data_IF_578954849636
#
_entry.id   IF_578954849636
#
_cell.length_a   1.000
_cell.length_b   1.000
_cell.length_c   1.000
_cell.angle_alpha   90.00
_cell.angle_beta   90.00
_cell.angle_gamma   90.00
#
_symmetry.space_group_name_H-M   'P 1'
#
loop_
_entity.id
_entity.type
_entity.pdbx_description
1 polymer ?
#
# COMPACT_ATOMS: atom_id res chain seq x y z
N UNK A 1 2.84 -0.61 -9.36
CA UNK A 1 3.21 0.35 -7.84
C UNK A 1 1.90 0.47 -6.72
N UNK A 2 2.13 -0.18 -5.70
CA UNK A 2 1.03 -0.16 -4.67
C UNK A 2 0.92 0.92 -3.84
N UNK A 3 -0.11 1.69 -3.69
CA UNK A 3 -0.37 2.54 -3.09
C UNK A 3 -1.38 2.39 -2.06
N UNK A 4 -1.26 2.39 -0.75
CA UNK A 4 -2.05 2.33 0.26
C UNK A 4 -2.05 3.72 1.17
N UNK A 5 -3.51 3.84 0.72
CA UNK A 5 -4.11 5.35 1.36
C UNK A 5 -4.59 4.85 2.79
N UNK A 6 -4.61 5.98 3.43
CA UNK A 6 -5.33 5.18 5.14
C UNK A 6 -5.01 6.69 5.88
N UNK A 7 -5.59 6.97 7.34
CA UNK A 7 -5.60 7.89 8.01
C UNK A 7 -4.30 8.00 9.07
N UNK A 8 -3.61 9.26 8.48
CA UNK A 8 -2.28 9.46 8.84
C UNK A 8 -2.00 8.82 10.63
N UNK A 9 -3.68 8.98 11.63
CA UNK A 9 -2.75 8.97 13.08
C UNK A 9 -2.99 7.00 12.87
N UNK A 10 -3.63 6.62 11.91
CA UNK A 10 -3.76 4.57 11.74
C UNK A 10 -2.28 4.36 10.91
N UNK A 11 -2.31 5.02 9.73
CA UNK A 11 -1.57 4.33 8.94
C UNK A 11 0.04 4.30 9.11
N UNK A 12 0.68 5.65 10.07
CA UNK A 12 2.08 6.07 10.40
C UNK A 12 2.62 4.64 11.17
N UNK A 13 2.04 4.38 12.25
CA UNK A 13 2.40 3.29 13.23
C UNK A 13 2.28 1.91 12.75
N UNK A 14 1.37 1.99 11.60
CA UNK A 14 1.36 0.74 10.69
C UNK A 14 1.91 -0.17 9.63
N UNK A 15 3.12 1.27 9.15
CA UNK A 15 3.46 1.19 7.91
C UNK A 15 4.73 0.05 7.60
N UNK A 16 5.09 -0.15 8.50
CA UNK A 16 6.36 -1.48 8.46
C UNK A 16 5.50 -2.37 8.27
N UNK A 17 4.71 -3.14 9.45
CA UNK A 17 3.57 -4.33 9.61
C UNK A 17 2.73 -4.23 8.37
N UNK A 18 2.35 -3.13 7.86
CA UNK A 18 1.32 -3.49 6.63
C UNK A 18 2.34 -3.35 5.05
N UNK A 19 3.66 -3.20 5.38
CA UNK A 19 4.63 -3.76 4.00
C UNK A 19 4.88 -4.97 3.75
N UNK A 20 5.31 -5.19 5.02
CA UNK A 20 5.51 -6.75 5.47
C UNK A 20 4.60 -7.44 5.25
N UNK A 21 3.12 -7.50 5.61
CA UNK A 21 2.05 -8.01 5.31
C UNK A 21 1.66 -8.27 3.14
N UNK A 22 2.13 -6.92 2.81
CA UNK A 22 1.99 -6.91 1.43
C UNK A 22 2.83 -7.69 0.54
N UNK A 23 3.87 -7.67 1.14
CA UNK A 23 5.09 -8.49 0.27
C UNK A 23 5.09 -9.70 0.79
N UNK A 24 4.63 -10.55 1.73
CA UNK A 24 4.29 -11.84 2.32
C UNK A 24 3.27 -11.93 1.36
N UNK A 25 1.78 -11.18 1.18
CA UNK A 25 0.60 -11.67 0.17
C UNK A 25 1.41 -11.57 -1.30
N UNK A 26 1.84 -10.63 -1.88
CA UNK A 26 2.18 -11.24 -2.92
C UNK A 26 3.19 -12.04 -3.36
N UNK A 27 3.90 -12.37 -2.67
CA UNK A 27 4.86 -13.68 -2.72
C UNK A 27 3.58 -14.32 -2.63
N UNK A 28 3.16 -15.09 -1.74
CA UNK A 28 2.07 -16.12 -1.66
C UNK A 28 1.19 -16.17 -2.60
N UNK A 29 0.53 -15.25 -3.22
CA UNK A 29 -0.62 -15.26 -4.13
C UNK A 29 -0.23 -15.24 -5.60
N UNK A 30 1.27 -14.55 -5.74
CA UNK A 30 1.62 -14.44 -7.41
C UNK A 30 2.98 -13.96 -7.46
N UNK A 31 3.87 -15.18 -6.40
CA UNK A 31 4.89 -15.28 -6.32
C UNK A 31 6.16 -14.00 -6.53
N UNK A 32 5.75 -13.03 -6.14
CA UNK A 32 6.47 -12.13 -6.48
C UNK A 32 7.69 -11.84 -5.28
N UNK A 33 8.48 -11.65 -5.39
CA UNK A 33 9.49 -11.46 -3.89
C UNK A 33 10.10 -10.07 -4.01
N UNK A 34 9.73 -9.72 -2.27
CA UNK A 34 9.82 -8.85 -1.47
C UNK A 34 11.03 -7.69 -2.46
N UNK A 35 10.46 -6.72 -2.50
CA UNK A 35 11.42 -5.54 -2.57
C UNK A 35 10.91 -5.12 -4.09
N UNK A 36 10.74 -6.07 -5.43
CA UNK A 36 10.12 -6.21 -6.41
C UNK A 36 9.08 -4.68 -7.03
N UNK A 37 7.89 -4.74 -6.17
CA UNK A 37 6.58 -3.48 -6.43
C UNK A 37 7.30 -2.56 -4.76
N UNK A 38 7.46 -1.44 -5.51
CA UNK A 38 7.13 -0.24 -5.01
C UNK A 38 5.92 -0.19 -3.99
N UNK A 39 6.28 -0.14 -2.84
CA UNK A 39 4.89 0.55 -1.98
C UNK A 39 4.97 1.80 -1.65
N UNK A 40 4.11 2.74 -1.74
CA UNK A 40 3.63 3.98 -1.69
C UNK A 40 2.75 3.91 0.15
N UNK A 41 2.78 4.97 0.60
CA UNK A 41 1.97 5.01 1.67
C UNK A 41 1.18 6.44 1.51
N UNK A 42 0.28 6.87 1.96
CA UNK A 42 0.15 8.15 1.58
C UNK A 42 -0.83 8.19 2.73
N UNK A 43 -0.60 9.01 3.96
CA UNK A 43 -1.46 9.23 4.97
C UNK A 43 -1.79 10.85 4.88
N UNK A 44 -3.41 10.61 4.66
CA UNK A 44 -4.21 11.47 4.98
C UNK A 44 -4.84 12.25 6.28
N UNK A 45 -4.87 13.39 6.37
CA UNK A 45 -5.48 14.19 7.63
C UNK A 45 -7.05 13.54 7.67
N UNK A 46 -8.22 13.73 8.71
CA UNK A 46 -8.95 13.59 8.90
C UNK A 46 -10.14 14.49 7.66
N UNK A 47 -9.59 15.60 7.45
CA UNK A 47 -10.64 16.10 6.55
C UNK A 47 -10.46 15.69 4.75
N UNK A 48 -9.19 15.26 4.22
CA UNK A 48 -9.17 14.47 3.26
C UNK A 48 -9.94 13.30 3.30
N UNK A 49 -10.33 12.87 4.42
CA UNK A 49 -10.66 11.25 4.28
C UNK A 49 -11.78 10.87 4.57
N UNK A 50 -12.62 10.88 3.98
CA UNK A 50 -14.50 10.66 4.00
C UNK A 50 -14.43 9.35 4.02
N UNK A 51 -13.67 8.08 4.26
CA UNK A 51 -14.13 7.00 4.41
C UNK A 51 -12.93 6.44 5.44
N UNK A 52 -13.61 5.32 6.64
CA UNK A 52 -12.68 4.79 7.52
C UNK A 52 -11.84 3.99 7.21
N UNK A 53 -11.78 3.68 6.00
CA UNK A 53 -11.65 2.55 5.19
C UNK A 53 -10.05 2.70 4.79
N UNK A 54 -8.97 1.67 4.54
CA UNK A 54 -7.20 1.50 4.49
C UNK A 54 -8.03 1.14 2.67
N UNK A 55 -7.70 1.91 1.91
CA UNK A 55 -7.74 1.50 0.71
C UNK A 55 -6.58 1.33 -0.15
N UNK A 56 -6.39 0.22 -1.10
CA UNK A 56 -5.35 -0.82 -1.43
C UNK A 56 -5.35 -0.54 -2.97
N UNK A 57 -4.87 0.49 -4.01
CA UNK A 57 -4.98 0.85 -5.42
C UNK A 57 -3.35 0.09 -5.71
N UNK A 58 -3.57 -0.99 -6.68
CA UNK A 58 -2.55 -1.25 -7.41
C UNK A 58 -2.44 -0.69 -9.12
N UNK A 59 -1.34 0.03 -9.28
CA UNK A 59 -1.75 0.82 -10.40
C UNK A 59 -0.40 -0.23 -11.29
N UNK A 60 -0.95 -1.07 -12.47
CA UNK A 60 -0.09 -1.39 -13.58
C UNK A 60 0.61 -0.31 -13.72
N UNK A 61 2.17 -0.94 -13.43
CA UNK A 61 3.52 0.21 -14.16
C UNK A 61 2.62 -0.16 -15.72
N UNK A 62 2.52 0.89 -16.25
CA UNK A 62 2.83 1.00 -17.69
C UNK A 62 4.21 1.28 -18.47
N UNK A 63 4.88 -0.17 -18.33
CA UNK A 63 5.75 -0.43 -19.20
C UNK A 63 5.76 0.13 -20.47
N UNK A 64 5.85 1.72 -20.92
CA UNK A 64 5.93 1.48 -22.35
C UNK A 64 7.29 1.21 -22.92
N UNK A 65 6.31 0.34 -23.96
CA UNK A 65 6.91 -0.23 -25.02
C UNK A 65 7.72 0.59 -25.94
#
# INVERSE_FOLDING_TARGET
MITVFGLKSQLMPRREMLADVIYNSLYLGLDIPKGKHAIRFLCLEKEDFTTLLIVVMITPSLKSI
#
